data_IF_557437691049
#
_entry.id   IF_557437691049
#
_cell.length_a   1.000
_cell.length_b   1.000
_cell.length_c   1.000
_cell.angle_alpha   90.00
_cell.angle_beta   90.00
_cell.angle_gamma   90.00
#
_symmetry.space_group_name_H-M   'P 1'
#
loop_
_entity.id
_entity.type
_entity.pdbx_description
1 polymer ?
#
# COMPACT_ATOMS: atom_id res chain seq x y z
N UNK A 1 -0.25 3.33 55.38
CA UNK A 1 -1.00 4.26 55.62
C UNK A 1 -0.25 5.17 54.16
N UNK A 2 -1.22 6.07 53.11
CA UNK A 2 -0.87 6.09 51.89
C UNK A 2 0.33 6.57 51.44
N UNK A 3 0.86 6.67 50.45
CA UNK A 3 1.67 7.26 49.77
C UNK A 3 1.46 8.06 48.92
N UNK A 4 0.66 8.85 48.80
CA UNK A 4 0.52 10.10 48.06
C UNK A 4 1.56 10.68 46.95
N UNK A 5 1.83 10.57 45.36
CA UNK A 5 2.47 10.70 44.36
C UNK A 5 2.35 12.29 44.26
N UNK A 6 3.28 12.86 44.00
CA UNK A 6 2.97 13.98 42.95
C UNK A 6 3.49 14.20 41.34
N UNK A 7 2.86 14.84 41.04
CA UNK A 7 2.75 14.63 39.22
C UNK A 7 4.08 15.61 39.19
N UNK A 8 4.40 15.39 37.61
CA UNK A 8 5.09 16.69 36.67
C UNK A 8 6.57 15.91 36.90
N UNK A 9 6.80 15.96 35.59
CA UNK A 9 8.03 16.11 34.90
C UNK A 9 7.98 15.43 33.34
N UNK A 10 7.32 16.24 32.42
CA UNK A 10 7.74 15.71 30.84
C UNK A 10 8.53 15.85 30.63
N UNK A 11 9.31 14.29 30.18
CA UNK A 11 10.34 14.40 29.18
C UNK A 11 10.13 14.64 27.74
N UNK A 12 10.19 15.71 27.52
CA UNK A 12 10.93 16.07 25.90
C UNK A 12 11.00 15.14 25.02
N UNK A 13 10.65 13.91 24.49
CA UNK A 13 11.10 12.92 23.92
C UNK A 13 11.52 14.08 22.76
N UNK A 14 12.60 14.65 22.24
CA UNK A 14 13.24 14.61 21.27
C UNK A 14 13.25 13.90 19.75
N UNK A 15 12.21 14.46 19.19
CA UNK A 15 11.99 13.40 17.84
C UNK A 15 13.00 14.26 17.34
N UNK A 16 14.10 13.08 16.87
CA UNK A 16 14.74 13.71 15.59
C UNK A 16 14.42 13.18 14.59
N UNK A 17 13.83 14.49 14.03
CA UNK A 17 13.50 14.15 13.00
C UNK A 17 14.56 13.92 11.81
N UNK A 18 14.66 12.58 11.45
CA UNK A 18 15.43 12.51 9.88
C UNK A 18 14.53 12.81 9.26
N UNK A 19 15.62 13.62 8.56
CA UNK A 19 14.51 14.00 6.78
C UNK A 19 14.56 12.70 6.32
N UNK A 20 13.29 11.72 6.03
CA UNK A 20 12.91 11.08 5.45
C UNK A 20 13.24 11.27 3.93
N UNK A 21 14.25 10.32 3.28
CA UNK A 21 14.96 10.16 1.95
C UNK A 21 13.33 8.97 1.63
N UNK A 22 12.93 9.67 0.54
CA UNK A 22 11.65 8.91 -0.36
C UNK A 22 10.14 8.75 0.46
N UNK A 23 9.67 9.73 0.03
CA UNK A 23 8.38 9.95 0.51
C UNK A 23 7.11 8.23 0.29
N UNK A 24 7.71 7.80 0.69
CA UNK A 24 6.59 5.91 0.31
C UNK A 24 6.16 6.42 2.04
N UNK A 25 5.68 6.46 2.31
CA UNK A 25 4.72 6.72 3.90
C UNK A 25 3.99 5.88 3.43
N UNK A 26 3.96 4.21 4.30
CA UNK A 26 3.10 3.15 3.78
C UNK A 26 1.63 3.80 4.06
N UNK A 27 0.31 3.17 3.66
CA UNK A 27 -0.91 3.76 3.48
C UNK A 27 -1.20 3.09 4.88
N UNK A 28 -1.84 4.43 5.57
CA UNK A 28 -2.47 3.91 7.31
C UNK A 28 -3.09 2.83 7.49
N UNK A 29 -2.83 1.97 8.44
CA UNK A 29 -4.07 1.15 8.55
C UNK A 29 -5.48 1.18 8.31
N UNK A 30 -5.86 1.93 7.87
CA UNK A 30 -7.35 2.75 8.07
C UNK A 30 -7.51 3.86 6.81
N UNK A 31 -6.21 3.57 5.75
CA UNK A 31 -6.38 4.55 4.53
C UNK A 31 -7.52 3.23 3.69
N UNK A 32 -8.64 4.43 3.04
CA UNK A 32 -9.58 3.53 2.58
C UNK A 32 -8.62 3.19 1.19
N UNK A 33 -8.74 1.65 1.02
CA UNK A 33 -8.63 1.40 -0.28
C UNK A 33 -8.43 1.93 -1.32
N UNK A 34 -10.15 2.54 -1.32
CA UNK A 34 -10.73 3.45 -2.27
C UNK A 34 -9.80 4.81 -2.68
N UNK A 35 -9.50 5.11 -1.61
CA UNK A 35 -8.38 6.78 -1.81
C UNK A 35 -6.63 6.41 -2.10
N UNK A 36 -6.85 5.25 -2.24
CA UNK A 36 -5.00 4.86 -3.06
C UNK A 36 -4.63 5.31 -4.22
N UNK A 37 -3.96 6.26 -4.48
CA UNK A 37 -3.70 6.99 -6.37
C UNK A 37 -2.45 5.87 -6.68
N UNK A 38 -2.35 6.23 -8.40
CA UNK A 38 -1.80 5.35 -9.07
C UNK A 38 0.06 5.92 -8.72
N UNK A 39 0.33 7.35 -8.11
CA UNK A 39 1.33 7.47 -7.35
C UNK A 39 1.78 6.87 -6.54
N UNK A 40 0.06 6.25 -5.11
CA UNK A 40 0.94 5.13 -4.30
C UNK A 40 1.21 4.01 -4.86
N UNK A 41 0.32 3.53 -5.49
CA UNK A 41 0.47 2.40 -6.23
C UNK A 41 1.89 2.06 -6.70
N UNK A 42 2.11 2.74 -7.34
CA UNK A 42 3.78 2.94 -8.12
C UNK A 42 5.02 2.92 -7.18
N UNK A 43 5.16 3.56 -6.26
CA UNK A 43 5.92 3.82 -4.62
C UNK A 43 5.94 2.51 -4.06
N UNK A 44 3.96 1.99 -4.09
CA UNK A 44 4.57 0.27 -3.95
C UNK A 44 5.06 -0.70 -4.41
N UNK A 45 4.91 -0.57 -5.62
CA UNK A 45 5.47 -1.48 -6.84
C UNK A 45 7.15 -1.67 -6.59
N UNK A 46 7.61 -0.32 -6.40
CA UNK A 46 9.02 -0.55 -6.34
C UNK A 46 9.80 -0.63 -4.76
N UNK A 47 8.69 -0.23 -3.83
CA UNK A 47 9.80 -1.19 -2.46
C UNK A 47 9.49 -2.22 -2.41
N UNK A 48 8.26 -3.06 -2.71
CA UNK A 48 7.86 -3.92 -2.50
C UNK A 48 8.99 -5.35 -3.21
N UNK A 49 10.04 -4.81 -3.83
CA UNK A 49 10.90 -5.97 -4.24
C UNK A 49 12.55 -5.19 -3.51
N UNK A 50 12.95 -5.30 -2.45
CA UNK A 50 14.05 -5.06 -1.51
C UNK A 50 15.48 -5.92 -2.45
N UNK A 51 16.45 -4.83 -2.41
CA UNK A 51 17.69 -5.82 -2.90
C UNK A 51 18.59 -7.02 -2.32
N UNK A 52 19.31 -7.41 -2.74
CA UNK A 52 19.57 -8.44 -1.53
C UNK A 52 20.14 -7.64 -0.48
N UNK A 53 21.07 -6.67 -0.36
CA UNK A 53 22.01 -5.98 0.72
C UNK A 53 21.18 -5.20 1.45
N UNK A 54 19.09 -5.02 1.16
CA UNK A 54 18.75 -4.07 2.01
C UNK A 54 18.59 -4.15 3.84
N UNK A 55 19.05 -3.29 4.60
CA UNK A 55 18.80 -3.47 5.88
C UNK A 55 17.26 -3.99 6.20
N UNK A 56 17.21 -4.57 7.23
CA UNK A 56 16.42 -4.68 8.24
C UNK A 56 15.02 -3.99 8.26
N UNK A 57 15.29 -2.35 8.19
CA UNK A 57 14.08 -1.66 7.52
C UNK A 57 13.88 -1.33 6.72
N UNK A 58 14.60 -1.45 5.31
CA UNK A 58 14.16 -1.79 4.70
C UNK A 58 13.23 -2.85 3.77
N UNK A 59 13.83 -4.06 4.80
CA UNK A 59 13.03 -5.25 4.45
C UNK A 59 11.49 -5.46 4.88
N UNK A 60 11.40 -4.08 6.04
CA UNK A 60 10.23 -4.87 6.69
C UNK A 60 9.54 -3.94 5.74
N UNK A 61 10.15 -2.44 5.21
CA UNK A 61 9.32 -1.26 3.94
C UNK A 61 8.74 -2.45 3.38
N UNK A 62 9.57 -3.17 2.25
CA UNK A 62 9.27 -3.92 1.74
C UNK A 62 8.14 -5.06 1.88
N UNK A 63 7.99 -5.93 2.73
CA UNK A 63 6.88 -6.37 3.25
C UNK A 63 5.69 -5.77 3.50
N UNK A 64 5.44 -4.59 3.84
CA UNK A 64 4.64 -3.55 3.81
C UNK A 64 3.53 -3.35 2.75
N UNK A 65 4.77 -2.84 1.73
CA UNK A 65 4.54 -2.89 0.59
C UNK A 65 3.92 -4.13 -0.27
N UNK A 66 4.41 -5.38 0.09
CA UNK A 66 3.93 -6.39 -0.28
C UNK A 66 2.39 -7.03 0.10
N UNK A 67 2.11 -6.58 1.01
CA UNK A 67 0.97 -6.43 1.87
C UNK A 67 -0.32 -5.66 1.23
N UNK A 68 0.19 -4.28 1.22
CA UNK A 68 -0.55 -3.55 0.60
C UNK A 68 -0.75 -3.75 -1.34
N UNK A 69 -0.21 -4.43 -1.66
CA UNK A 69 -0.42 -4.42 -3.14
C UNK A 69 -1.13 -5.88 -3.24
N UNK A 70 -0.97 -7.18 -2.25
CA UNK A 70 -2.05 -8.29 -1.74
C UNK A 70 -3.18 -8.11 -1.49
N UNK A 71 -3.49 -6.82 -0.74
CA UNK A 71 -4.55 -6.54 -0.39
C UNK A 71 -5.58 -5.09 -1.42
N UNK A 72 -4.68 -4.32 -2.05
CA UNK A 72 -5.16 -3.89 -3.25
C UNK A 72 -5.90 -4.96 -4.32
N UNK A 73 -4.95 -5.98 -4.80
CA UNK A 73 -5.34 -6.91 -5.65
C UNK A 73 -6.48 -7.94 -5.02
N UNK A 74 -6.73 -7.91 -3.85
CA UNK A 74 -7.89 -8.28 -3.21
C UNK A 74 -9.62 -7.56 -3.42
N UNK A 75 -9.06 -5.95 -3.15
CA UNK A 75 -9.86 -5.01 -3.62
C UNK A 75 -10.17 -5.18 -4.83
N UNK A 76 -9.50 -4.61 -5.54
CA UNK A 76 -9.81 -4.58 -7.67
C UNK A 76 -10.38 -6.22 -8.12
N UNK A 77 -10.04 -7.25 -7.21
CA UNK A 77 -11.16 -8.71 -7.74
C UNK A 77 -11.84 -8.41 -7.30
N UNK A 78 -12.32 -8.19 -6.18
CA UNK A 78 -13.90 -7.66 -5.39
C UNK A 78 -14.27 -6.90 -6.35
N UNK A 79 -14.11 -5.43 -6.43
CA UNK A 79 -14.81 -4.60 -7.67
C UNK A 79 -15.08 -4.85 -9.13
N UNK A 80 -14.37 -5.31 -9.67
CA UNK A 80 -14.09 -6.11 -11.23
C UNK A 80 -15.18 -7.58 -10.80
N UNK A 81 -15.47 -7.91 -9.54
CA UNK A 81 -17.07 -9.11 -10.02
C UNK A 81 -17.72 -8.34 -9.16
N UNK A 82 -18.22 -7.67 -9.01
CA UNK A 82 -19.04 -6.46 -8.30
C UNK A 82 -19.66 -5.60 -9.63
N UNK A 83 -18.67 -4.96 -10.20
CA UNK A 83 -18.82 -4.41 -11.71
C UNK A 83 -19.64 -5.32 -12.43
N UNK A 84 -18.81 -6.64 -12.93
CA UNK A 84 -18.51 -7.29 -14.64
C UNK A 84 -19.32 -8.42 -14.21
N UNK A 85 -20.03 -8.58 -12.59
CA UNK A 85 -20.60 -9.83 -11.94
C UNK A 85 -19.74 -10.78 -12.09
N UNK A 86 -20.17 -11.80 -10.79
CA UNK A 86 -19.30 -13.08 -10.29
C UNK A 86 -19.19 -14.22 -11.36
N UNK A 87 -17.61 -13.93 -11.69
CA UNK A 87 -17.25 -15.08 -12.56
C UNK A 87 -15.71 -16.01 -12.14
N UNK A 88 -16.14 -16.86 -12.05
CA UNK A 88 -14.36 -17.66 -11.08
C UNK A 88 -13.63 -18.12 -12.51
N UNK A 89 -14.37 -18.66 -13.92
CA UNK A 89 -13.30 -18.86 -15.00
C UNK A 89 -13.00 -17.96 -15.55
N UNK A 90 -13.36 -16.39 -15.19
CA UNK A 90 -13.11 -14.98 -15.99
C UNK A 90 -12.47 -14.45 -15.34
N UNK A 91 -11.93 -14.57 -14.25
CA UNK A 91 -11.28 -14.06 -12.54
C UNK A 91 -11.10 -15.18 -11.77
N UNK A 92 -10.15 -16.05 -12.38
CA UNK A 92 -9.45 -16.68 -10.92
C UNK A 92 -8.62 -16.11 -10.44
N UNK A 93 -8.69 -15.76 -8.23
CA UNK A 93 -7.91 -15.26 -7.93
C UNK A 93 -6.94 -16.18 -7.49
N UNK A 94 -6.03 -16.29 -8.42
CA UNK A 94 -4.94 -16.78 -8.75
C UNK A 94 -3.66 -16.00 -8.28
N UNK A 95 -2.49 -16.88 -8.06
CA UNK A 95 -0.95 -16.05 -7.94
C UNK A 95 -0.85 -15.40 -9.78
N UNK A 96 -0.84 -16.00 -10.48
CA UNK A 96 -1.07 -15.19 -12.09
C UNK A 96 -1.98 -14.42 -12.62
N UNK A 97 -3.07 -14.48 -12.20
CA UNK A 97 -4.21 -13.08 -12.11
C UNK A 97 -3.80 -12.12 -11.43
N UNK A 98 -3.53 -12.33 -9.97
CA UNK A 98 -2.89 -11.27 -9.21
C UNK A 98 -1.38 -10.68 -9.81
N UNK A 99 -0.56 -11.13 -10.71
CA UNK A 99 0.54 -10.73 -10.96
C UNK A 99 0.48 -10.01 -12.60
N UNK A 100 -0.71 -10.75 -12.89
CA UNK A 100 -0.82 -9.99 -14.04
C UNK A 100 -1.88 -9.31 -14.32
N UNK A 101 -2.24 -8.85 -13.39
CA UNK A 101 -3.59 -7.28 -12.84
C UNK A 101 -2.49 -6.61 -12.19
N UNK A 102 -1.06 -6.76 -11.52
CA UNK A 102 -0.60 -5.99 -11.39
C UNK A 102 -0.03 -5.28 -12.25
N UNK A 103 0.27 -5.71 -13.50
CA UNK A 103 1.16 -5.48 -14.62
C UNK A 103 0.27 -4.56 -15.33
N UNK A 104 -0.98 -4.66 -15.51
CA UNK A 104 -1.63 -3.85 -16.39
C UNK A 104 -2.34 -2.71 -15.19
N UNK A 105 -2.55 -2.91 -14.19
CA UNK A 105 -2.69 -1.51 -13.31
C UNK A 105 -1.42 -0.74 -13.24
N UNK A 106 -0.14 -1.13 -13.14
CA UNK A 106 1.06 -0.44 -13.03
C UNK A 106 1.32 0.48 -14.64
N UNK A 107 1.00 -0.44 -15.72
CA UNK A 107 0.81 0.14 -17.07
C UNK A 107 0.23 1.22 -17.09
N UNK A 108 -1.52 0.91 -16.53
CA UNK A 108 -2.23 2.26 -16.43
C UNK A 108 -2.34 3.79 -15.90
N UNK A 109 -1.42 3.17 -14.51
CA UNK A 109 -1.26 4.09 -13.85
C UNK A 109 0.42 5.13 -13.95
N UNK A 110 0.91 4.60 -15.20
CA UNK A 110 1.94 5.10 -15.54
C UNK A 110 2.25 5.54 -16.32
N UNK A 111 0.64 5.41 -17.55
CA UNK A 111 -0.13 6.62 -18.27
C UNK A 111 -0.44 7.61 -17.65
N UNK A 112 -1.03 7.37 -16.66
CA UNK A 112 -2.16 8.62 -16.08
C UNK A 112 -1.32 9.44 -15.18
N UNK A 113 -2.31 10.51 -14.41
CA UNK A 113 -2.05 11.24 -13.41
C UNK A 113 -1.38 10.65 -12.11
N UNK A 114 -0.66 11.15 -11.25
CA UNK A 114 -0.26 10.20 -10.52
C UNK A 114 -1.13 10.22 -9.52
N UNK A 115 -1.97 11.37 -9.11
CA UNK A 115 -3.15 11.80 -8.09
C UNK A 115 -4.04 11.03 -8.89
N UNK A 116 -4.19 9.95 -9.53
CA UNK A 116 -5.54 9.85 -10.35
C UNK A 116 -6.03 8.34 -9.03
N UNK A 117 -6.80 8.40 -8.67
CA UNK A 117 -7.45 6.99 -7.85
C UNK A 117 -7.40 5.86 -8.41
N UNK A 118 -6.97 4.68 -7.65
CA UNK A 118 -6.73 3.58 -8.23
C UNK A 118 -7.70 3.05 -8.91
N UNK A 119 -9.00 3.10 -8.16
CA UNK A 119 -10.47 2.60 -8.17
C UNK A 119 -10.53 3.26 -9.73
N UNK A 120 -10.51 4.56 -9.92
CA UNK A 120 -10.58 5.20 -11.13
C UNK A 120 -10.10 4.31 -12.29
N UNK A 121 -8.47 3.88 -12.50
CA UNK A 121 -7.53 3.18 -12.90
C UNK A 121 -8.26 1.63 -13.30
N UNK A 122 -8.43 0.98 -12.61
CA UNK A 122 -8.77 0.33 -12.41
C UNK A 122 -10.61 -0.35 -13.22
N UNK A 123 -11.13 0.69 -13.33
CA UNK A 123 -12.41 0.81 -14.13
C UNK A 123 -12.21 0.50 -15.74
N UNK A 124 -10.52 0.42 -15.96
CA UNK A 124 -10.06 0.57 -17.53
C UNK A 124 -9.81 -0.72 -17.67
N UNK A 125 -9.82 -1.98 -16.52
CA UNK A 125 -9.46 -2.94 -16.79
C UNK A 125 -10.44 -4.31 -17.00
#
# INVERSE_FOLDING_TARGET
>A
MRRSFPAAGAAALIMIFHPAANGATPASAEADLLDVTCGQYMAAIKVAQPDAKATAAQKALANAAQDDLASTMLWVHGFLSGRDGVNPAARPLTKSWMADTVVKLATLCSASDAGLRLSDAATKL
#
